data_IF_713063165032
#
_entry.id   IF_713063165032
#
_cell.length_a   1.000
_cell.length_b   1.000
_cell.length_c   1.000
_cell.angle_alpha   90.00
_cell.angle_beta   90.00
_cell.angle_gamma   90.00
#
_symmetry.space_group_name_H-M   'P 1'
#
loop_
_entity.id
_entity.type
_entity.pdbx_description
1 polymer ?
#
# COMPACT_ATOMS: atom_id res chain seq x y z
N UNK A 1 -2.89 -3.13 -57.89
CA UNK A 1 -3.78 -3.16 -56.52
C UNK A 1 -3.09 -3.89 -55.59
N UNK A 2 -2.56 -5.05 -55.68
CA UNK A 2 -1.37 -6.05 -54.84
C UNK A 2 -0.26 -5.63 -54.10
N UNK A 3 0.33 -4.27 -54.55
CA UNK A 3 1.54 -4.04 -53.53
C UNK A 3 0.64 -2.51 -52.79
N UNK A 4 -0.58 -2.59 -52.27
CA UNK A 4 -0.71 -1.48 -51.80
C UNK A 4 -1.44 -1.97 -50.45
N UNK A 5 -2.19 -3.39 -50.64
CA UNK A 5 -2.55 -4.33 -49.26
C UNK A 5 -1.34 -4.73 -48.73
N UNK A 6 -0.34 -5.42 -49.42
CA UNK A 6 0.94 -5.36 -48.70
C UNK A 6 1.59 -4.40 -47.89
N UNK A 7 1.78 -2.98 -47.98
CA UNK A 7 2.25 -2.33 -46.98
C UNK A 7 1.58 -1.43 -46.12
N UNK A 8 0.45 -1.83 -46.02
CA UNK A 8 -1.22 -1.51 -45.27
C UNK A 8 -0.94 -2.39 -43.81
N UNK A 9 -0.72 -4.23 -44.58
CA UNK A 9 -0.50 -4.75 -43.63
C UNK A 9 1.08 -5.00 -42.45
N UNK A 10 1.82 -4.38 -43.48
CA UNK A 10 2.90 -4.37 -42.44
C UNK A 10 2.93 -3.44 -41.32
N UNK A 11 2.01 -2.04 -42.44
CA UNK A 11 2.01 -0.78 -41.20
C UNK A 11 0.91 -1.35 -40.06
N UNK A 12 0.10 -2.08 -40.09
CA UNK A 12 -0.97 -2.67 -39.18
C UNK A 12 -0.54 -3.01 -38.09
N UNK A 13 0.41 -4.15 -38.32
CA UNK A 13 1.23 -5.04 -37.80
C UNK A 13 2.38 -4.59 -37.12
N UNK A 14 3.00 -3.39 -37.44
CA UNK A 14 3.41 -2.19 -37.10
C UNK A 14 3.34 -1.32 -35.83
N UNK A 15 2.32 -0.82 -36.40
CA UNK A 15 1.36 -0.53 -35.11
C UNK A 15 0.76 -1.25 -33.72
N UNK A 16 0.42 -2.38 -34.28
CA UNK A 16 0.12 -3.35 -33.30
C UNK A 16 1.43 -3.72 -32.41
N UNK A 17 1.95 -3.91 -33.55
CA UNK A 17 3.37 -3.77 -32.56
C UNK A 17 4.00 -3.21 -31.43
N UNK A 18 3.83 -1.73 -31.70
CA UNK A 18 3.99 -0.68 -31.01
C UNK A 18 3.25 -0.74 -30.34
N UNK A 19 2.04 -0.67 -30.29
CA UNK A 19 0.95 -0.72 -29.42
C UNK A 19 1.00 -1.47 -28.09
N UNK A 20 1.58 -3.00 -28.95
CA UNK A 20 2.19 -4.02 -27.78
C UNK A 20 3.29 -3.81 -26.91
N UNK A 21 4.08 -3.24 -27.93
CA UNK A 21 5.12 -2.33 -27.40
C UNK A 21 5.48 -1.24 -26.46
N UNK A 22 4.71 -0.37 -26.52
CA UNK A 22 3.94 -0.41 -24.84
C UNK A 22 3.82 -1.15 -24.01
N UNK A 23 4.69 -1.96 -23.84
CA UNK A 23 5.19 -2.87 -22.72
C UNK A 23 5.34 -1.31 -20.97
N UNK A 24 4.44 -1.79 -20.32
CA UNK A 24 4.78 -1.06 -18.83
C UNK A 24 6.18 -0.81 -19.10
N UNK A 25 6.87 0.14 -19.29
CA UNK A 25 8.05 0.67 -18.41
C UNK A 25 7.88 0.65 -17.40
N UNK A 26 7.85 0.04 -16.31
CA UNK A 26 7.54 0.45 -14.82
C UNK A 26 8.94 1.42 -14.31
N UNK A 27 8.81 2.41 -14.26
CA UNK A 27 9.60 3.11 -13.66
C UNK A 27 10.88 2.85 -12.47
N UNK A 28 11.90 2.98 -12.00
CA UNK A 28 12.43 2.93 -11.21
C UNK A 28 12.04 3.54 -9.93
N UNK A 29 10.85 4.69 -9.86
CA UNK A 29 10.34 5.79 -9.26
C UNK A 29 9.27 5.56 -8.93
N UNK A 30 8.41 4.45 -9.05
CA UNK A 30 7.01 3.69 -9.33
C UNK A 30 7.10 2.21 -8.34
N UNK A 31 8.11 1.80 -8.40
CA UNK A 31 8.75 0.66 -7.48
C UNK A 31 8.54 1.63 -6.30
N UNK A 32 10.00 2.46 -5.65
CA UNK A 32 9.92 3.28 -4.54
C UNK A 32 8.66 3.79 -3.87
N UNK A 33 7.62 4.09 -4.73
CA UNK A 33 6.32 5.32 -4.31
C UNK A 33 5.67 4.33 -3.92
N UNK A 34 5.51 3.20 -4.63
CA UNK A 34 4.64 1.73 -4.58
C UNK A 34 4.95 1.30 -3.11
N UNK A 35 6.55 0.77 -2.69
CA UNK A 35 7.01 0.53 -1.49
C UNK A 35 6.87 1.16 -0.69
N UNK A 36 7.15 2.54 -0.68
CA UNK A 36 7.14 3.65 0.24
C UNK A 36 4.95 3.93 0.68
N UNK A 37 4.39 3.77 -0.38
CA UNK A 37 3.11 3.90 0.24
C UNK A 37 2.70 2.49 1.14
N UNK A 38 3.21 0.96 0.94
CA UNK A 38 2.68 0.37 1.86
C UNK A 38 2.83 0.60 3.13
N UNK A 39 4.78 0.96 2.68
CA UNK A 39 4.88 1.22 4.22
C UNK A 39 4.75 2.21 4.88
N UNK A 40 4.26 3.31 4.42
CA UNK A 40 3.48 4.76 4.69
C UNK A 40 1.97 4.13 5.41
N UNK A 41 1.48 3.43 5.12
CA UNK A 41 -0.06 2.78 5.18
C UNK A 41 0.35 1.57 6.57
N UNK A 42 0.71 0.94 6.74
CA UNK A 42 1.26 0.07 7.72
C UNK A 42 1.64 1.39 8.83
N UNK A 43 2.80 1.98 8.94
CA UNK A 43 3.54 3.02 9.55
C UNK A 43 1.59 3.68 10.12
N UNK A 44 1.10 4.14 9.28
CA UNK A 44 0.11 4.94 10.09
C UNK A 44 -0.99 4.31 11.32
N UNK A 45 -1.51 2.26 10.51
CA UNK A 45 -2.09 1.88 11.19
C UNK A 45 -1.61 1.54 12.46
N UNK A 46 -0.42 1.12 12.36
CA UNK A 46 0.21 1.01 14.12
C UNK A 46 1.15 2.07 15.04
N UNK A 47 0.98 3.07 14.12
CA UNK A 47 1.01 4.69 15.38
C UNK A 47 -0.25 5.20 15.40
N UNK A 48 -1.21 5.14 15.15
CA UNK A 48 -2.74 5.21 15.44
C UNK A 48 -3.15 4.47 16.55
N UNK A 49 -2.70 3.16 17.53
CA UNK A 49 -2.74 2.73 18.17
C UNK A 49 -2.02 3.71 19.53
N UNK A 50 -1.28 4.54 19.53
CA UNK A 50 -0.98 5.80 19.98
C UNK A 50 -1.76 6.99 19.82
N UNK A 51 -2.43 7.06 21.30
CA UNK A 51 -2.95 8.44 21.50
C UNK A 51 -1.68 9.48 22.29
N UNK A 52 -2.07 10.15 21.04
CA UNK A 52 -0.47 11.68 21.89
C UNK A 52 -1.46 13.12 22.15
N UNK A 53 -0.86 13.88 22.62
CA UNK A 53 -1.40 14.97 23.12
C UNK A 53 -0.48 16.13 22.10
N UNK A 54 -1.19 16.78 21.15
CA UNK A 54 -0.30 17.74 20.39
C UNK A 54 -1.84 19.01 20.46
N UNK A 55 -0.95 19.90 20.55
CA UNK A 55 -1.36 21.61 21.02
C UNK A 55 -3.00 21.54 21.98
N UNK A 56 -2.57 20.84 23.64
CA UNK A 56 -3.86 19.95 24.55
C UNK A 56 -4.94 19.42 24.18
N UNK A 57 -4.85 18.81 22.67
CA UNK A 57 -5.77 17.97 22.29
C UNK A 57 -5.16 16.65 22.19
N UNK A 58 -6.18 15.22 22.12
CA UNK A 58 -5.52 14.33 22.28
C UNK A 58 -6.17 13.75 20.88
N UNK A 59 -4.71 13.43 20.19
CA UNK A 59 -4.49 12.98 18.77
C UNK A 59 -4.20 11.84 18.35
N UNK A 60 -4.69 11.20 17.54
CA UNK A 60 -3.73 9.57 16.91
C UNK A 60 -2.63 9.92 15.86
N UNK A 61 -1.68 9.39 16.18
CA UNK A 61 -0.37 9.46 16.15
C UNK A 61 -0.38 8.95 14.86
N UNK A 62 -0.83 8.38 14.14
CA UNK A 62 -1.16 8.06 12.66
C UNK A 62 -1.61 8.60 11.16
N UNK A 63 -1.88 10.06 12.18
CA UNK A 63 -3.00 10.60 11.45
C UNK A 63 -1.77 11.88 10.77
N UNK A 64 -0.69 12.06 10.94
CA UNK A 64 0.61 12.61 10.42
C UNK A 64 0.66 12.01 8.88
N UNK A 65 1.02 10.74 9.17
CA UNK A 65 1.39 9.88 8.12
C UNK A 65 0.18 9.45 6.33
N UNK A 66 -1.36 10.23 7.33
CA UNK A 66 -2.21 9.81 6.24
C UNK A 66 -2.12 11.12 5.08
N UNK A 67 -1.63 12.30 5.36
CA UNK A 67 -1.17 13.17 4.49
C UNK A 67 -0.04 12.57 3.28
N UNK A 68 0.90 11.99 3.53
CA UNK A 68 1.98 11.53 3.00
C UNK A 68 1.21 10.24 2.51
N UNK A 69 0.41 9.61 2.68
CA UNK A 69 -0.30 8.18 1.79
C UNK A 69 -1.12 8.69 0.89
N UNK A 70 -1.59 9.90 1.07
CA UNK A 70 -2.59 10.55 0.04
C UNK A 70 -1.63 10.98 -1.57
N UNK A 71 -0.32 11.68 -1.12
CA UNK A 71 0.56 12.21 -1.60
C UNK A 71 1.26 10.75 -2.63
N UNK A 72 1.62 9.91 -1.87
CA UNK A 72 2.06 8.58 -2.71
C UNK A 72 1.09 8.10 -4.09
N UNK A 73 -0.42 7.76 -3.15
CA UNK A 73 -0.88 7.36 -3.79
C UNK A 73 -1.07 8.22 -5.19
N UNK A 74 -1.54 9.70 -5.13
CA UNK A 74 -1.73 10.51 -5.89
C UNK A 74 -0.09 10.27 -6.59
N UNK A 75 0.87 9.70 -6.83
CA UNK A 75 2.09 9.99 -7.35
C UNK A 75 1.98 8.60 -8.16
N UNK A 76 1.37 7.65 -7.40
CA UNK A 76 0.92 6.36 -8.24
C UNK A 76 0.00 6.40 -9.37
N UNK A 77 -1.08 6.84 -9.21
CA UNK A 77 -1.74 7.43 -10.41
C UNK A 77 -1.26 8.25 -11.28
N UNK A 78 -0.16 8.90 -11.35
CA UNK A 78 0.28 9.74 -12.14
C UNK A 78 1.17 8.88 -13.03
N UNK A 79 2.25 8.09 -12.06
CA UNK A 79 3.20 7.14 -12.86
C UNK A 79 2.25 5.71 -13.52
N UNK A 80 1.47 5.34 -12.81
CA UNK A 80 0.78 3.74 -13.33
C UNK A 80 -0.18 3.88 -13.80
N UNK A 81 -1.41 5.39 -13.69
CA UNK A 81 -3.03 5.40 -13.95
C UNK A 81 -3.60 4.51 -13.25
N UNK A 82 -4.64 5.13 -13.11
CA UNK A 82 -6.31 4.72 -12.61
C UNK A 82 -5.82 3.25 -11.60
N UNK A 83 -6.03 2.51 -13.06
CA UNK A 83 -6.34 0.89 -12.95
C UNK A 83 -5.15 0.39 -11.65
N UNK A 84 -4.09 0.58 -11.49
CA UNK A 84 -2.70 0.56 -10.94
C UNK A 84 -3.15 0.84 -9.75
N UNK A 85 -3.41 2.38 -9.60
CA UNK A 85 -3.60 2.58 -8.32
C UNK A 85 -4.80 2.19 -7.46
N UNK A 86 -5.88 1.89 -7.87
CA UNK A 86 -6.56 1.17 -7.17
C UNK A 86 -6.46 -0.52 -6.99
N UNK A 87 -5.80 -1.12 -8.05
CA UNK A 87 -5.32 -2.65 -7.52
C UNK A 87 -4.24 -1.83 -6.49
N UNK A 88 -2.98 -1.38 -6.11
CA UNK A 88 -2.70 -0.27 -5.27
C UNK A 88 -3.35 -0.73 -3.71
N UNK A 89 -4.10 0.17 -3.98
CA UNK A 89 -5.05 0.84 -2.98
C UNK A 89 -5.63 -0.63 -2.05
N UNK A 90 -6.25 -1.13 -3.29
CA UNK A 90 -6.77 -2.71 -2.39
C UNK A 90 -6.00 -3.66 -2.06
N UNK A 91 -4.72 -3.95 -2.60
CA UNK A 91 -4.14 -4.89 -2.12
C UNK A 91 -3.25 -4.28 -0.86
N UNK A 92 -2.92 -2.75 -0.74
CA UNK A 92 -2.64 -2.53 0.51
C UNK A 92 -3.70 -2.95 1.60
N UNK A 93 -5.01 -2.25 1.48
CA UNK A 93 -5.92 -3.24 2.67
C UNK A 93 -5.64 -4.31 3.05
N UNK A 94 -5.50 -5.27 1.67
CA UNK A 94 -5.36 -6.45 2.30
C UNK A 94 -4.40 -6.74 2.83
N UNK A 95 -2.76 -6.36 2.70
CA UNK A 95 -1.22 -6.27 3.23
C UNK A 95 -2.15 -6.01 4.52
N UNK A 96 -2.62 -5.07 5.08
CA UNK A 96 -3.02 -4.50 6.36
C UNK A 96 -3.55 -5.66 7.17
N UNK A 97 -4.80 -5.57 6.73
CA UNK A 97 -5.49 -7.09 7.21
C UNK A 97 -4.62 -8.27 7.70
N UNK A 98 -3.62 -9.05 6.63
CA UNK A 98 -2.80 -9.80 7.05
C UNK A 98 -1.77 -9.44 8.26
N UNK A 99 -1.28 -8.09 8.15
CA UNK A 99 -0.70 -7.60 9.06
C UNK A 99 -1.17 -7.66 10.97
N UNK A 100 -2.39 -7.03 10.92
CA UNK A 100 -3.76 -7.13 11.85
C UNK A 100 -3.49 -8.36 12.26
N UNK A 101 -3.97 -9.11 11.34
CA UNK A 101 -4.28 -10.90 11.97
C UNK A 101 -2.94 -11.59 12.06
N UNK A 102 -1.91 -11.60 11.65
CA UNK A 102 -0.67 -11.72 12.12
C UNK A 102 -0.40 -11.18 13.98
N UNK A 103 -0.32 -9.65 13.44
CA UNK A 103 -0.16 -9.60 15.30
C UNK A 103 -1.27 -9.74 16.37
N UNK A 104 -2.18 -9.99 16.11
CA UNK A 104 -3.38 -10.40 17.09
C UNK A 104 -3.16 -12.16 16.88
N UNK A 105 -2.70 -12.52 16.20
CA UNK A 105 -2.35 -13.97 16.61
C UNK A 105 -0.83 -14.55 17.12
N UNK A 106 0.24 -12.78 16.62
CA UNK A 106 1.09 -12.80 17.82
C UNK A 106 0.98 -12.77 19.07
N UNK A 107 0.18 -11.96 19.43
CA UNK A 107 -0.69 -11.45 20.47
C UNK A 107 -1.22 -12.30 21.33
N UNK A 108 -1.32 -13.37 20.74
CA UNK A 108 -2.32 -14.78 21.43
C UNK A 108 -1.27 -15.88 22.05
N UNK A 109 0.14 -16.03 21.52
CA UNK A 109 0.88 -16.83 21.49
C UNK A 109 1.38 -16.68 23.11
N UNK A 110 1.90 -17.51 24.25
CA UNK A 110 2.18 -17.12 25.29
C UNK A 110 3.44 -16.87 25.44
N UNK A 111 4.02 -15.76 25.84
CA UNK A 111 5.02 -15.21 25.45
C UNK A 111 6.35 -15.60 26.63
N UNK A 112 7.62 -15.57 26.73
CA UNK A 112 8.61 -16.09 27.79
C UNK A 112 8.50 -15.32 28.21
N UNK A 113 8.84 -16.19 29.38
CA UNK A 113 8.62 -15.18 31.22
C UNK A 113 10.20 -14.67 31.52
N UNK A 114 10.99 -14.41 30.42
CA UNK A 114 11.91 -13.93 30.60
C UNK A 114 12.08 -12.51 29.88
N UNK A 115 11.44 -12.25 29.24
CA UNK A 115 11.15 -11.84 28.35
C UNK A 115 10.67 -10.42 28.58
N UNK A 116 9.28 -10.88 29.97
CA UNK A 116 8.23 -9.90 30.95
C UNK A 116 7.57 -8.77 30.28
N UNK A 117 7.44 -8.87 28.67
CA UNK A 117 6.51 -7.69 28.43
C UNK A 117 5.01 -8.02 27.27
N UNK A 118 4.90 -9.62 27.60
CA UNK A 118 3.94 -10.41 26.75
C UNK A 118 2.26 -9.24 26.87
N UNK A 119 2.62 -9.23 28.95
CA UNK A 119 0.85 -8.06 28.74
C UNK A 119 0.88 -6.77 27.79
N UNK A 120 1.95 -5.94 27.75
CA UNK A 120 2.37 -4.84 27.44
C UNK A 120 2.44 -5.19 25.59
N UNK A 121 2.53 -6.25 25.34
CA UNK A 121 2.57 -6.31 23.22
C UNK A 121 1.00 -6.85 23.45
N UNK A 122 0.25 -7.43 23.82
CA UNK A 122 -1.00 -7.77 23.88
C UNK A 122 -1.83 -6.62 24.06
N UNK A 123 -1.70 -5.91 24.80
CA UNK A 123 -2.29 -4.82 25.39
C UNK A 123 -2.15 -3.36 23.96
N UNK A 124 -1.09 -3.70 23.44
CA UNK A 124 -0.43 -2.60 22.35
C UNK A 124 -1.13 -3.28 21.32
N UNK A 125 -0.77 -4.47 20.81
CA UNK A 125 -1.02 -5.04 19.38
C UNK A 125 -2.01 -5.67 19.28
N UNK A 126 -2.65 -6.72 20.04
CA UNK A 126 -3.98 -7.17 20.29
C UNK A 126 -4.84 -6.72 19.64
N UNK A 127 -5.13 -5.75 20.10
CA UNK A 127 -6.23 -4.76 19.59
C UNK A 127 -6.43 -3.91 18.24
N UNK A 128 -5.16 -4.15 17.28
CA UNK A 128 -4.31 -3.40 16.00
C UNK A 128 -5.97 -3.37 14.74
N UNK A 129 -6.22 -4.94 15.04
CA UNK A 129 -7.31 -5.31 14.06
C UNK A 129 -8.47 -4.22 13.96
N UNK A 130 -8.73 -3.59 15.14
CA UNK A 130 -9.62 -2.77 15.01
C UNK A 130 -9.58 -1.56 14.73
N UNK A 131 -8.19 -0.98 14.50
CA UNK A 131 -7.55 0.30 13.75
C UNK A 131 -7.57 -0.33 12.17
N UNK A 132 -7.36 -0.87 11.63
CA UNK A 132 -7.28 -1.52 10.45
C UNK A 132 -8.50 -1.78 9.77
N UNK A 133 -9.67 -2.28 10.44
CA UNK A 133 -10.73 -2.64 9.96
C UNK A 133 -11.48 -0.93 9.97
N UNK A 134 -11.16 -0.34 10.17
CA UNK A 134 -12.02 1.04 10.37
C UNK A 134 -10.96 2.05 9.17
N UNK A 135 -9.75 1.66 8.97
CA UNK A 135 -8.92 2.45 7.89
C UNK A 135 -9.23 2.09 6.31
N UNK A 136 -9.88 0.61 6.00
CA UNK A 136 -9.77 0.11 4.82
C UNK A 136 -11.39 0.48 4.36
#
# INVERSE_FOLDING_TARGET
>A
MTALTSQQDVRQATEERKARQVAIHIPRVAVVVVAAYIGAQMLADITSLKIGVVASLAVDMGTFIYPITFTLRDLVHKLLGKKNAQTLVITAGVINLFMADYLAWAAGVPGDPTWGLDNEFNAILGPLWRIVIASI
#
